data_IF_968312348902
#
_entry.id   IF_968312348902
#
_cell.length_a   1.000
_cell.length_b   1.000
_cell.length_c   1.000
_cell.angle_alpha   90.00
_cell.angle_beta   90.00
_cell.angle_gamma   90.00
#
_symmetry.space_group_name_H-M   'P 1'
#
loop_
_entity.id
_entity.type
_entity.pdbx_description
1 polymer ?
#
# COMPACT_ATOMS: atom_id res chain seq x y z
N UNK A 1 8.47 -60.66 -51.08
CA UNK A 1 9.61 -59.57 -50.53
C UNK A 1 9.66 -58.26 -50.86
N UNK A 2 9.31 -57.52 -49.72
CA UNK A 2 9.92 -55.70 -49.60
C UNK A 2 9.94 -54.65 -50.65
N UNK A 3 10.19 -53.76 -50.88
CA UNK A 3 9.80 -52.85 -49.48
C UNK A 3 10.33 -51.12 -50.35
N UNK A 4 9.21 -50.55 -49.86
CA UNK A 4 9.43 -48.79 -50.30
C UNK A 4 9.65 -48.10 -51.40
N UNK A 5 8.88 -47.04 -51.90
CA UNK A 5 9.54 -45.71 -51.41
C UNK A 5 7.99 -44.68 -51.80
N UNK A 6 7.77 -44.31 -50.74
CA UNK A 6 7.56 -42.41 -50.93
C UNK A 6 6.42 -42.08 -51.56
N UNK A 7 5.39 -42.17 -51.00
CA UNK A 7 4.06 -40.86 -51.44
C UNK A 7 4.45 -39.80 -50.55
N UNK A 8 4.35 -38.80 -51.62
CA UNK A 8 4.45 -36.87 -51.22
C UNK A 8 3.10 -36.94 -50.39
N UNK A 9 3.01 -36.17 -49.50
CA UNK A 9 2.81 -34.70 -49.44
C UNK A 9 1.24 -34.47 -49.40
N UNK A 10 0.46 -34.66 -48.13
CA UNK A 10 -0.96 -34.29 -48.11
C UNK A 10 -1.41 -33.56 -46.78
N UNK A 11 -1.02 -32.62 -46.55
CA UNK A 11 -1.95 -31.49 -45.59
C UNK A 11 -3.53 -31.47 -45.84
N UNK A 12 -3.81 -31.96 -44.45
CA UNK A 12 -5.55 -31.59 -44.38
C UNK A 12 -5.31 -30.65 -43.29
N UNK A 13 -5.81 -29.53 -43.82
CA UNK A 13 -5.86 -28.58 -42.86
C UNK A 13 -7.24 -28.97 -42.10
N UNK A 14 -7.62 -29.14 -40.57
CA UNK A 14 -8.83 -29.41 -39.89
C UNK A 14 -8.52 -28.70 -38.99
N UNK A 15 -9.03 -26.96 -38.91
CA UNK A 15 -9.37 -25.81 -38.13
C UNK A 15 -10.46 -25.46 -38.39
N UNK A 16 -12.17 -25.83 -37.12
CA UNK A 16 -13.20 -26.01 -37.20
C UNK A 16 -12.59 -25.07 -35.85
N UNK A 17 -12.32 -23.36 -36.20
CA UNK A 17 -12.10 -22.34 -35.10
C UNK A 17 -14.29 -21.97 -34.85
N UNK A 18 -14.84 -22.42 -33.33
CA UNK A 18 -15.59 -21.82 -33.31
C UNK A 18 -15.65 -20.76 -32.42
N UNK A 19 -16.07 -19.37 -33.10
CA UNK A 19 -15.62 -18.60 -32.87
C UNK A 19 -17.35 -18.08 -31.97
N UNK A 20 -16.93 -18.52 -30.70
CA UNK A 20 -17.76 -18.02 -29.80
C UNK A 20 -17.61 -16.18 -29.54
N UNK A 21 -18.80 -16.29 -30.39
CA UNK A 21 -18.97 -14.49 -30.63
C UNK A 21 -19.94 -14.63 -28.85
N UNK A 22 -19.32 -14.07 -28.31
CA UNK A 22 -19.74 -13.30 -27.02
C UNK A 22 -19.75 -11.86 -26.65
N UNK A 23 -21.35 -11.68 -27.35
CA UNK A 23 -21.86 -10.52 -26.88
C UNK A 23 -21.43 -9.98 -25.38
N UNK A 24 -20.93 -8.77 -25.51
CA UNK A 24 -20.64 -7.79 -24.16
C UNK A 24 -19.46 -7.08 -24.19
N UNK A 25 -19.68 -6.25 -25.03
CA UNK A 25 -18.68 -4.77 -24.51
C UNK A 25 -17.16 -5.04 -24.62
N UNK A 26 -16.18 -4.54 -25.18
CA UNK A 26 -15.09 -4.40 -25.30
C UNK A 26 -14.87 -3.39 -23.98
N UNK A 27 -14.18 -4.19 -23.10
CA UNK A 27 -13.72 -3.60 -22.23
C UNK A 27 -12.47 -2.83 -22.11
N UNK A 28 -12.21 -2.04 -22.76
CA UNK A 28 -10.34 -1.38 -23.23
C UNK A 28 -9.85 -2.00 -21.99
N UNK A 29 -8.73 -2.46 -22.30
CA UNK A 29 -7.72 -2.87 -21.61
C UNK A 29 -7.32 -1.74 -20.58
N UNK A 30 -7.40 -1.66 -19.15
CA UNK A 30 -7.58 -0.90 -17.90
C UNK A 30 -6.12 -1.17 -17.57
N UNK A 31 -5.36 0.16 -18.37
CA UNK A 31 -3.86 0.15 -17.91
C UNK A 31 -3.63 -0.80 -16.33
N UNK A 32 -2.92 -1.60 -16.72
CA UNK A 32 -2.73 -2.70 -14.91
C UNK A 32 -2.26 -1.09 -13.96
N UNK A 33 -2.86 -1.83 -12.80
CA UNK A 33 -2.86 -0.52 -11.50
C UNK A 33 -1.17 -0.80 -11.21
N UNK A 34 -0.71 0.59 -11.28
CA UNK A 34 0.95 0.69 -10.53
C UNK A 34 0.61 -0.44 -9.53
N UNK A 35 2.04 -0.71 -9.32
CA UNK A 35 2.49 -1.43 -8.30
C UNK A 35 2.67 -0.37 -6.47
N UNK A 36 2.01 -0.96 -5.85
CA UNK A 36 1.73 -0.03 -4.50
C UNK A 36 2.76 -1.07 -3.37
N UNK A 37 3.30 -0.23 -2.18
CA UNK A 37 3.73 -0.57 -1.08
C UNK A 37 4.06 0.31 0.01
N UNK A 38 4.20 -0.32 1.48
CA UNK A 38 4.17 0.74 1.95
C UNK A 38 5.49 0.17 2.89
N UNK A 39 6.17 1.53 3.12
CA UNK A 39 7.64 1.56 3.17
C UNK A 39 7.62 2.73 4.53
N UNK A 40 8.71 2.99 5.66
CA UNK A 40 8.74 3.87 6.51
C UNK A 40 10.67 4.26 6.25
N UNK A 41 11.01 3.70 5.16
CA UNK A 41 12.59 4.68 5.03
C UNK A 41 12.85 4.49 3.48
N UNK A 42 13.17 5.32 2.65
CA UNK A 42 13.39 5.50 0.79
C UNK A 42 14.40 4.67 0.57
N UNK A 43 15.36 3.48 1.65
CA UNK A 43 16.04 2.63 1.36
C UNK A 43 15.16 0.90 1.66
N UNK A 44 14.42 0.96 2.48
CA UNK A 44 13.24 0.04 2.14
C UNK A 44 12.25 0.05 0.84
N UNK A 45 11.90 1.83 0.33
CA UNK A 45 11.08 1.42 -1.20
C UNK A 45 12.07 1.49 -1.73
N UNK A 46 13.59 1.34 -2.04
CA UNK A 46 14.66 0.78 -2.87
C UNK A 46 14.76 -0.35 -2.88
N UNK A 47 14.72 -1.00 -2.04
CA UNK A 47 15.11 -2.31 -1.72
C UNK A 47 13.88 -2.96 -2.44
N UNK A 48 12.91 -2.40 -2.52
CA UNK A 48 11.93 -3.58 -3.31
C UNK A 48 11.96 -3.43 -5.01
N UNK A 49 12.74 -3.04 -4.98
CA UNK A 49 13.20 -3.08 -7.15
C UNK A 49 12.40 -2.15 -7.76
N UNK A 50 11.51 -1.47 -6.93
CA UNK A 50 9.86 -1.37 -8.20
C UNK A 50 10.35 0.18 -8.73
N UNK A 51 11.14 0.90 -7.68
CA UNK A 51 11.45 2.17 -8.26
C UNK A 51 13.33 2.52 -7.73
N UNK A 52 13.59 3.52 -8.02
CA UNK A 52 15.17 3.43 -7.89
C UNK A 52 15.49 4.06 -6.41
N UNK A 53 16.18 4.64 -5.96
CA UNK A 53 16.24 5.40 -4.58
C UNK A 53 15.66 6.44 -4.52
N UNK A 54 16.81 7.12 -5.62
CA UNK A 54 16.35 8.91 -6.03
C UNK A 54 14.30 8.94 -5.97
N UNK A 55 13.89 8.38 -6.80
CA UNK A 55 12.57 8.16 -6.81
C UNK A 55 11.68 8.16 -5.31
N UNK A 56 12.51 7.11 -4.51
CA UNK A 56 11.79 6.76 -3.64
C UNK A 56 11.89 8.09 -2.33
N UNK A 57 13.21 8.64 -2.44
CA UNK A 57 13.45 10.26 -1.68
C UNK A 57 12.55 11.37 -1.92
N UNK A 58 12.64 11.50 -3.93
CA UNK A 58 11.74 12.68 -4.06
C UNK A 58 10.18 12.31 -3.51
N UNK A 59 9.48 11.02 -3.61
CA UNK A 59 8.26 10.63 -3.34
C UNK A 59 8.14 10.74 -2.08
N UNK A 60 8.77 10.19 -1.10
CA UNK A 60 8.74 10.73 0.27
C UNK A 60 8.58 11.82 0.69
N UNK A 61 10.18 12.79 0.59
CA UNK A 61 10.04 14.37 0.89
C UNK A 61 8.42 15.01 0.43
N UNK A 62 7.93 14.33 -0.38
CA UNK A 62 6.97 15.30 -1.06
C UNK A 62 5.69 14.56 0.04
N UNK A 63 5.78 13.60 0.32
CA UNK A 63 5.06 13.00 1.50
C UNK A 63 4.79 13.62 2.46
N UNK A 64 6.02 13.54 3.63
CA UNK A 64 6.23 14.60 4.18
C UNK A 64 5.81 16.08 4.25
N UNK A 65 6.22 16.85 3.61
CA UNK A 65 5.52 18.08 3.23
C UNK A 65 4.31 18.31 2.86
N UNK A 66 3.27 17.29 2.13
CA UNK A 66 2.01 16.91 2.24
C UNK A 66 1.11 16.90 3.73
N UNK A 67 2.10 15.54 4.53
CA UNK A 67 1.89 15.76 6.20
C UNK A 67 2.20 16.84 6.81
N UNK A 68 3.24 17.76 6.74
CA UNK A 68 3.15 18.78 7.35
C UNK A 68 2.04 20.03 6.88
N UNK A 69 1.69 19.94 5.80
CA UNK A 69 0.79 21.40 4.95
C UNK A 69 -1.00 20.84 5.63
N UNK A 70 -1.25 18.97 5.43
CA UNK A 70 -2.37 18.80 5.19
C UNK A 70 -3.06 17.97 6.31
N UNK A 71 -2.21 17.41 7.41
CA UNK A 71 -2.49 16.35 8.71
C UNK A 71 -3.43 17.14 9.42
N UNK A 72 -4.65 16.13 10.15
CA UNK A 72 -5.17 16.73 10.97
C UNK A 72 -4.59 18.09 12.30
N UNK A 73 -5.23 19.34 12.35
CA UNK A 73 -4.63 19.89 13.11
C UNK A 73 -5.95 19.99 14.38
N UNK A 74 -5.45 19.90 15.68
CA UNK A 74 -5.92 19.46 16.73
C UNK A 74 -5.82 21.42 17.71
N UNK A 75 -6.35 21.48 18.26
CA UNK A 75 -5.93 22.99 19.20
C UNK A 75 -5.40 22.62 20.92
N UNK A 76 -5.27 21.22 20.60
CA UNK A 76 -5.03 20.92 22.39
C UNK A 76 -4.15 19.35 21.92
N UNK A 77 -3.34 18.67 22.80
CA UNK A 77 -2.81 17.09 22.85
C UNK A 77 -3.85 16.44 22.74
N UNK A 78 -4.93 16.83 24.00
CA UNK A 78 -6.32 16.14 24.49
C UNK A 78 -7.27 15.52 23.47
N UNK A 79 -7.79 16.89 23.00
CA UNK A 79 -8.40 16.63 21.44
C UNK A 79 -7.59 15.38 19.88
N UNK A 80 -6.46 15.81 19.72
CA UNK A 80 -5.43 15.00 19.27
C UNK A 80 -6.09 13.54 19.76
N UNK A 81 -5.29 13.29 21.27
CA UNK A 81 -5.36 11.64 21.20
C UNK A 81 -7.15 10.89 21.79
N UNK A 82 -7.71 12.28 22.12
CA UNK A 82 -9.24 11.40 21.73
C UNK A 82 -9.40 10.72 20.43
N UNK A 83 -8.94 11.28 19.71
CA UNK A 83 -9.29 11.37 18.07
C UNK A 83 -8.25 10.08 17.10
N UNK A 84 -7.00 10.24 17.34
CA UNK A 84 -5.94 9.58 16.71
C UNK A 84 -5.75 8.48 17.99
N UNK A 85 -5.62 8.44 19.13
CA UNK A 85 -5.31 7.79 20.17
C UNK A 85 -3.92 7.92 21.07
N UNK A 86 -4.11 7.44 22.41
CA UNK A 86 -2.80 8.27 23.06
C UNK A 86 -1.37 7.88 22.65
N UNK A 87 -0.91 8.72 22.83
CA UNK A 87 0.79 9.26 22.10
C UNK A 87 0.70 9.01 20.81
N UNK A 88 0.08 9.54 20.20
CA UNK A 88 -0.23 9.05 18.89
C UNK A 88 -0.21 10.72 18.39
N UNK A 89 0.22 11.59 18.80
CA UNK A 89 0.29 12.88 18.50
C UNK A 89 1.63 13.86 18.91
N UNK A 90 2.05 14.92 18.04
CA UNK A 90 2.79 15.35 18.05
C UNK A 90 2.27 17.11 18.08
N UNK A 91 3.42 18.12 18.72
CA UNK A 91 3.42 19.08 18.45
C UNK A 91 3.56 19.78 17.53
N UNK A 92 3.07 20.39 16.67
CA UNK A 92 3.72 21.52 15.48
C UNK A 92 4.04 22.84 15.84
N UNK A 93 5.03 23.42 14.91
CA UNK A 93 5.73 24.73 15.42
C UNK A 93 4.95 25.79 15.65
N UNK A 94 3.61 25.53 14.96
CA UNK A 94 3.00 26.63 14.93
C UNK A 94 1.87 26.27 16.87
N UNK A 95 2.47 25.56 17.35
CA UNK A 95 1.76 25.44 18.57
C UNK A 95 0.94 23.97 18.59
N UNK A 96 -0.29 24.02 17.37
CA UNK A 96 -1.31 23.12 17.26
C UNK A 96 -0.70 21.33 17.48
N UNK A 97 -1.33 20.50 17.08
CA UNK A 97 -1.45 19.21 17.45
C UNK A 97 -1.75 19.03 15.92
N UNK A 98 -1.24 17.44 15.52
CA UNK A 98 -1.16 16.46 14.79
C UNK A 98 -1.24 15.35 15.57
N UNK A 99 -1.85 14.15 14.25
CA UNK A 99 -1.27 12.74 14.04
C UNK A 99 -0.06 12.27 14.02
N UNK A 100 0.97 11.42 14.65
CA UNK A 100 2.88 11.49 14.21
C UNK A 100 2.65 10.85 12.72
N UNK A 101 3.55 10.95 11.92
CA UNK A 101 3.53 10.07 10.51
C UNK A 101 4.29 9.16 10.72
N UNK A 102 3.39 8.14 10.33
CA UNK A 102 4.34 6.25 10.73
C UNK A 102 5.21 6.09 9.12
N UNK A 103 4.59 6.11 8.17
CA UNK A 103 4.99 5.55 6.75
C UNK A 103 4.59 5.96 5.76
N UNK A 104 4.50 6.03 4.86
CA UNK A 104 4.18 5.99 3.57
C UNK A 104 3.98 4.55 1.91
N UNK A 105 2.50 4.72 1.75
CA UNK A 105 2.55 3.92 0.86
C UNK A 105 2.83 4.96 -0.63
N UNK A 106 3.85 4.14 -0.99
CA UNK A 106 4.33 4.48 -2.18
C UNK A 106 3.71 3.76 -3.36
N UNK A 107 3.76 4.34 -4.67
CA UNK A 107 2.87 3.77 -5.46
C UNK A 107 4.17 4.56 -6.55
N UNK A 108 4.14 2.91 -7.55
CA UNK A 108 5.38 3.26 -8.87
C UNK A 108 4.52 3.41 -9.83
N UNK A 109 3.71 4.29 -9.84
CA UNK A 109 3.50 5.72 -11.08
C UNK A 109 4.93 6.08 -12.00
N UNK A 110 4.34 7.01 -12.63
CA UNK A 110 5.24 7.71 -13.96
C UNK A 110 4.67 9.29 -13.50
N UNK A 111 4.90 10.43 -12.76
CA UNK A 111 5.88 10.20 -11.57
C UNK A 111 5.28 9.32 -10.38
N UNK A 112 6.37 8.92 -9.86
CA UNK A 112 6.09 8.07 -8.49
C UNK A 112 5.25 9.46 -7.63
N UNK A 113 4.76 8.28 -7.03
CA UNK A 113 3.92 8.78 -5.51
C UNK A 113 3.77 8.62 -3.79
N UNK A 114 4.09 9.46 -2.73
CA UNK A 114 4.10 8.47 -1.81
C UNK A 114 2.71 9.23 -0.85
N UNK A 115 2.10 8.81 0.11
CA UNK A 115 0.76 8.93 1.09
C UNK A 115 1.19 8.85 2.31
N UNK A 116 1.15 9.87 3.02
CA UNK A 116 1.83 9.84 4.79
C UNK A 116 0.53 9.10 4.94
N UNK A 117 0.73 7.95 6.04
CA UNK A 117 0.21 7.02 6.77
C UNK A 117 0.45 6.89 8.40
N UNK A 118 -0.69 7.23 9.23
CA UNK A 118 -0.48 7.28 10.14
C UNK A 118 -1.17 6.14 11.22
N UNK A 119 -1.51 5.90 12.64
CA UNK A 119 -2.09 4.51 13.17
C UNK A 119 -3.34 4.36 12.71
N UNK A 120 -3.84 3.39 12.47
CA UNK A 120 -5.45 3.02 12.15
C UNK A 120 -6.33 2.76 13.12
N UNK A 121 -5.80 3.84 14.24
CA UNK A 121 -6.64 3.80 15.36
C UNK A 121 -6.53 2.42 16.52
N UNK A 122 -7.86 1.66 17.24
CA UNK A 122 -7.77 0.63 18.38
C UNK A 122 -8.02 -0.48 17.47
N UNK A 123 -6.76 -1.36 18.31
CA UNK A 123 -6.88 -2.95 17.92
C UNK A 123 -6.99 -3.35 16.71
N UNK A 124 -5.99 -2.42 15.56
CA UNK A 124 -6.01 -2.61 14.65
C UNK A 124 -4.22 -2.55 14.10
N UNK A 125 -3.77 -3.69 13.36
CA UNK A 125 -2.25 -3.80 13.33
C UNK A 125 -2.23 -3.29 11.74
N UNK A 126 -1.73 -2.09 11.68
CA UNK A 126 -1.35 -1.56 10.21
C UNK A 126 -1.56 -0.31 10.03
N UNK A 127 -1.98 0.82 8.83
CA UNK A 127 -2.02 1.89 8.35
C UNK A 127 -3.02 2.63 8.35
N UNK A 128 -2.96 3.75 8.25
CA UNK A 128 -4.24 4.62 7.57
C UNK A 128 -4.09 5.83 6.95
N UNK A 129 -4.42 5.96 5.99
CA UNK A 129 -4.26 7.44 5.28
C UNK A 129 -5.02 8.63 5.88
N UNK A 130 -5.24 9.73 5.87
CA UNK A 130 -5.60 11.10 6.44
C UNK A 130 -7.52 10.39 6.08
N UNK A 131 -7.72 10.43 4.60
CA UNK A 131 -8.91 10.19 4.20
C UNK A 131 -9.82 9.01 4.80
N UNK A 132 -8.85 8.04 6.09
CA UNK A 132 -9.00 7.01 6.45
C UNK A 132 -9.32 5.65 5.42
N UNK A 133 -8.25 5.34 4.24
CA UNK A 133 -8.16 4.27 3.90
C UNK A 133 -7.37 3.30 4.84
N UNK A 134 -7.55 2.21 5.23
CA UNK A 134 -6.92 0.93 5.79
C UNK A 134 -6.27 0.16 5.05
N UNK A 135 -5.02 -0.27 5.38
CA UNK A 135 -4.01 -0.90 4.98
C UNK A 135 -3.43 -2.13 6.38
N UNK A 136 -4.04 -2.84 6.58
CA UNK A 136 -4.01 -3.86 7.66
C UNK A 136 -2.47 -4.49 7.56
N UNK A 137 -1.72 -5.42 8.29
CA UNK A 137 -1.03 -6.23 8.05
C UNK A 137 -1.40 -7.45 7.59
N UNK A 138 -2.72 -7.98 8.18
CA UNK A 138 -3.62 -9.27 7.65
C UNK A 138 -3.82 -8.92 6.39
N UNK A 139 -4.20 -7.84 5.60
CA UNK A 139 -4.81 -7.92 3.93
C UNK A 139 -3.17 -7.93 3.24
N UNK A 140 -3.22 -8.57 2.30
CA UNK A 140 -2.57 -8.89 1.19
C UNK A 140 -2.16 -8.10 -0.20
N UNK A 141 -3.50 -6.82 -0.24
CA UNK A 141 -3.92 -5.67 -1.18
C UNK A 141 -2.64 -5.23 -1.29
N UNK A 142 -1.40 -4.62 -0.51
CA UNK A 142 -0.52 -3.71 -0.26
C UNK A 142 0.70 -4.79 0.05
N UNK A 143 1.86 -4.69 -0.53
CA UNK A 143 3.25 -5.11 0.28
C UNK A 143 3.55 -4.18 1.48
N UNK A 144 3.99 -4.94 2.09
CA UNK A 144 4.72 -3.61 3.23
C UNK A 144 5.83 -4.54 3.81
N UNK A 145 6.86 -3.48 3.94
CA UNK A 145 8.35 -3.61 4.51
C UNK A 145 8.25 -3.91 6.12
N UNK A 146 9.45 -4.56 6.31
CA UNK A 146 9.45 -5.86 7.41
C UNK A 146 9.57 -4.68 8.66
N UNK A 147 10.20 -3.34 8.26
CA UNK A 147 9.99 -2.46 9.19
C UNK A 147 8.91 -1.79 9.42
N UNK A 148 8.31 -1.63 8.19
CA UNK A 148 6.36 -1.15 8.34
C UNK A 148 6.25 -1.92 9.13
N UNK A 149 5.84 -3.19 9.02
CA UNK A 149 5.41 -4.65 9.52
C UNK A 149 5.46 -4.48 10.98
N UNK A 150 7.07 -4.15 11.86
CA UNK A 150 6.90 -3.65 13.07
C UNK A 150 6.77 -2.63 13.69
N UNK A 151 6.44 -1.65 13.02
CA UNK A 151 6.47 -0.66 12.76
C UNK A 151 4.57 -0.44 13.43
N UNK A 152 3.80 -0.93 12.82
CA UNK A 152 2.55 -1.25 13.07
C UNK A 152 2.01 -1.52 14.15
N UNK A 153 2.79 -3.14 14.63
CA UNK A 153 2.63 -3.52 15.73
C UNK A 153 3.01 -2.99 17.27
N UNK A 154 4.05 -2.06 16.75
CA UNK A 154 4.59 -1.27 17.87
C UNK A 154 3.51 -0.46 18.12
N UNK A 155 2.28 0.04 17.11
CA UNK A 155 1.52 1.11 17.33
C UNK A 155 0.11 0.71 17.65
N UNK A 156 -0.02 -0.24 18.07
CA UNK A 156 -1.00 -1.36 18.26
C UNK A 156 -1.56 -0.68 19.88
N UNK A 157 -2.70 0.44 20.27
CA UNK A 157 -3.05 0.58 21.57
C UNK A 157 -3.04 -0.72 22.97
N UNK A 158 -2.20 -1.09 23.11
CA UNK A 158 -1.88 -2.31 24.49
C UNK A 158 -2.77 -2.09 25.65
N UNK A 159 -3.56 -1.34 25.64
CA UNK A 159 -4.49 -1.13 26.64
C UNK A 159 -5.72 -1.83 26.59
N UNK A 160 -6.51 -2.01 25.60
CA UNK A 160 -7.56 -2.81 24.81
C UNK A 160 -7.23 -4.22 25.30
N UNK A 161 -5.63 -4.33 25.47
CA UNK A 161 -5.38 -6.09 25.39
C UNK A 161 -5.44 -6.19 26.83
N UNK A 162 -4.88 -5.62 27.89
CA UNK A 162 -4.71 -5.60 28.95
C UNK A 162 -5.66 -4.83 30.15
N UNK A 163 -7.26 -5.69 29.95
CA UNK A 163 -8.04 -6.04 31.02
C UNK A 163 -7.19 -7.11 32.02
N UNK A 164 -6.53 -7.04 33.14
CA UNK A 164 -6.43 -8.09 34.14
C UNK A 164 -8.10 -8.64 34.54
N UNK A 165 -8.14 -9.67 34.09
CA UNK A 165 -8.97 -10.51 34.93
C UNK A 165 -9.16 -10.48 36.80
N UNK A 166 -10.08 -9.84 37.17
CA UNK A 166 -10.00 -9.02 38.30
C UNK A 166 -9.52 -10.62 39.22
N UNK A 167 -8.71 -10.38 40.20
CA UNK A 167 -8.74 -11.26 41.42
C UNK A 167 -9.15 -10.75 42.29
#
# INVERSE_FOLDING_TARGET
>A
MGHLDNVRTGVVLAAISIALAGCGGEKKPTAAAAFRGIYTTSSDCAGSGKINAEQCIVAMEKAVIEHEKAAPSYTSLRSCENTEGKDRCERTHTGSYRPVLLAFLVTASTPPKATPLYAPGDKKVGFRTAAKEFFLTSDDSVAMSQHAQTLAEANVDKRSAAKPKGL
#
